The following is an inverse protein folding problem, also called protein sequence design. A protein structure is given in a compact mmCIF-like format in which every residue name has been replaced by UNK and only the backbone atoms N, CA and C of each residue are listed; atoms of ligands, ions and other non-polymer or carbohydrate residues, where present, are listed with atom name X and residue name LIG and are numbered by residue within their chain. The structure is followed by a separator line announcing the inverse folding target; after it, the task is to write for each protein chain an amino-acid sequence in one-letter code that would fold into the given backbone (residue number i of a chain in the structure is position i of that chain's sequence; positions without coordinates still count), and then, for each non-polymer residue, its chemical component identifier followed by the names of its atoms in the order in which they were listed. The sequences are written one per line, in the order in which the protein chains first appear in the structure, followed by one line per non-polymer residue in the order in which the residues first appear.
data_IF_372729858911
#
_entry.id   IF_372729858911
#
_cell.length_a   1.000
_cell.length_b   1.000
_cell.length_c   1.000
_cell.angle_alpha   90.00
_cell.angle_beta   90.00
_cell.angle_gamma   90.00
#
_symmetry.space_group_name_H-M   'P 1'
#
loop_
_entity.id
_entity.type
_entity.pdbx_description
1 polymer ?
#
# COMPACT_ATOMS: atom_id res chain seq x y z
N UNK A 1 15.15 11.99 -5.06
CA UNK A 1 14.33 11.34 -4.19
C UNK A 1 15.17 9.93 -4.36
N UNK A 2 14.38 8.92 -2.87
CA UNK A 2 14.75 7.90 -3.16
C UNK A 2 14.22 6.71 -2.96
N UNK A 3 14.50 5.61 -3.73
CA UNK A 3 13.17 5.03 -3.38
C UNK A 3 13.66 3.61 -2.45
N UNK A 4 12.52 2.98 -1.89
CA UNK A 4 12.79 2.15 -1.07
C UNK A 4 11.66 0.81 -1.55
N UNK A 5 12.11 -0.34 -1.74
CA UNK A 5 11.44 -1.37 -1.52
C UNK A 5 10.93 -2.25 -0.51
N UNK A 6 9.72 -2.38 -0.14
CA UNK A 6 8.88 -3.15 0.75
C UNK A 6 8.83 -4.29 0.32
N UNK A 7 9.70 -5.39 1.06
CA UNK A 7 9.24 -7.13 0.77
C UNK A 7 8.32 -7.83 2.34
N UNK A 8 7.71 -8.37 1.79
CA UNK A 8 6.26 -9.20 3.09
C UNK A 8 6.27 -10.13 2.43
N UNK A 9 6.54 -11.18 3.56
CA UNK A 9 7.15 -13.11 3.81
C UNK A 9 5.98 -13.25 4.64
N UNK A 10 5.31 -14.17 5.11
CA UNK A 10 4.34 -14.96 5.86
C UNK A 10 2.90 -14.17 5.72
N UNK A 11 1.80 -15.24 5.74
CA UNK A 11 0.40 -14.85 5.81
C UNK A 11 0.38 -13.94 7.22
N UNK A 12 0.81 -13.37 8.40
CA UNK A 12 0.84 -12.19 9.00
C UNK A 12 1.06 -11.08 8.40
N UNK A 13 2.57 -11.30 7.95
CA UNK A 13 3.15 -10.01 6.89
C UNK A 13 1.89 -9.87 6.15
N UNK A 14 1.53 -10.33 5.01
CA UNK A 14 1.07 -10.38 3.86
C UNK A 14 -0.23 -9.42 4.13
N UNK A 15 -0.88 -9.74 5.34
CA UNK A 15 -2.20 -9.08 5.82
C UNK A 15 -1.42 -7.85 6.25
N UNK A 16 -0.73 -7.48 7.10
CA UNK A 16 -0.56 -6.31 7.83
C UNK A 16 -0.04 -5.44 6.36
N UNK A 17 0.57 -6.20 5.27
CA UNK A 17 0.97 -5.06 4.39
C UNK A 17 -0.02 -4.46 3.12
N UNK A 18 -1.50 -5.29 3.12
CA UNK A 18 -2.35 -4.97 2.35
C UNK A 18 -3.38 -4.01 3.30
N UNK A 19 -3.04 -4.23 4.89
CA UNK A 19 -3.12 -2.99 5.35
C UNK A 19 -3.24 -1.52 5.10
N UNK A 20 -1.83 -1.99 5.72
CA UNK A 20 -0.40 -0.54 5.29
C UNK A 20 -0.80 -0.03 3.72
N UNK A 21 -0.81 -0.77 2.65
CA UNK A 21 -1.03 -0.09 1.34
C UNK A 21 -2.35 0.67 1.26
N UNK A 22 -3.16 -0.04 1.84
CA UNK A 22 -4.80 0.38 2.00
C UNK A 22 -5.39 1.47 2.29
N UNK A 23 -4.33 1.86 3.56
CA UNK A 23 -4.08 3.21 4.63
C UNK A 23 -3.36 4.05 3.73
N UNK A 24 -1.86 4.27 3.07
CA UNK A 24 -1.70 5.00 2.31
C UNK A 24 -1.75 5.29 0.80
N UNK A 25 -2.72 4.15 0.34
CA UNK A 25 -3.53 4.41 -0.89
C UNK A 25 -4.44 5.70 -0.58
N UNK A 26 -5.16 5.68 0.22
CA UNK A 26 -6.53 6.27 1.01
C UNK A 26 -6.25 7.60 1.15
N UNK A 27 -4.81 7.81 2.16
CA UNK A 27 -4.45 9.37 1.91
C UNK A 27 -3.98 9.72 0.76
N UNK A 28 -3.09 9.29 -0.08
CA UNK A 28 -3.06 9.41 -1.37
C UNK A 28 -3.94 10.00 -2.40
N UNK A 29 -5.48 9.40 -2.11
CA UNK A 29 -6.73 9.89 -3.20
C UNK A 29 -6.76 8.77 -3.62
N UNK A 30 -6.22 7.68 -3.87
CA UNK A 30 -6.10 6.47 -4.66
C UNK A 30 -6.88 5.18 -4.15
N UNK A 31 -7.24 5.08 -5.11
CA UNK A 31 -8.45 3.64 -5.18
C UNK A 31 -8.03 2.07 -5.71
N UNK A 32 -8.70 1.30 -5.07
CA UNK A 32 -8.13 -0.14 -5.16
C UNK A 32 -7.45 -0.22 -6.90
N UNK A 33 -7.84 0.66 -7.79
CA UNK A 33 -7.38 0.09 -9.20
C UNK A 33 -6.66 1.18 -9.65
N UNK A 34 -5.95 2.07 -8.76
CA UNK A 34 -5.18 2.60 -8.56
C UNK A 34 -5.54 3.93 -9.07
N UNK A 35 -6.33 4.20 -9.52
CA UNK A 35 -6.59 5.88 -9.92
C UNK A 35 -6.58 6.75 -8.84
N UNK A 36 -6.36 7.87 -9.28
CA UNK A 36 -6.20 8.87 -8.29
C UNK A 36 -7.31 9.73 -8.60
N UNK A 37 -8.07 10.22 -7.18
CA UNK A 37 -9.43 10.51 -7.18
C UNK A 37 -9.42 11.97 -6.56
N UNK A 38 -8.50 12.62 -6.45
CA UNK A 38 -8.38 14.05 -5.46
C UNK A 38 -7.92 14.12 -4.12
#
# INVERSE_FOLDING_TARGET
MREIVHLQTGQCGNQIGAAFWQTISGEHGLDGSGVYNG
#
